data_IF_650699877812
#
_entry.id   IF_650699877812
#
_cell.length_a   1.000
_cell.length_b   1.000
_cell.length_c   1.000
_cell.angle_alpha   90.00
_cell.angle_beta   90.00
_cell.angle_gamma   90.00
#
_symmetry.space_group_name_H-M   'P 1'
#
loop_
_entity.id
_entity.type
_entity.pdbx_description
1 polymer ?
#
# COMPACT_ATOMS: atom_id res chain seq x y z
N UNK A 1 15.24 17.00 4.64
CA UNK A 1 14.78 17.56 5.80
C UNK A 1 13.20 17.15 6.45
N UNK A 2 13.49 16.09 7.45
CA UNK A 2 12.64 15.28 8.02
C UNK A 2 11.49 16.23 9.18
N UNK A 3 10.42 16.65 8.62
CA UNK A 3 9.01 16.66 9.63
C UNK A 3 8.50 15.44 10.10
N UNK A 4 8.92 15.67 11.40
CA UNK A 4 7.97 14.97 12.21
C UNK A 4 6.73 15.72 13.17
N UNK A 5 5.38 15.62 12.04
CA UNK A 5 4.25 16.39 13.43
C UNK A 5 4.01 15.73 13.91
N UNK A 6 3.61 15.64 15.23
CA UNK A 6 3.02 15.20 16.29
C UNK A 6 1.80 15.53 16.95
N UNK A 7 0.94 15.12 15.90
CA UNK A 7 -0.64 15.38 15.91
C UNK A 7 -0.96 16.07 15.82
N UNK A 8 -2.87 16.24 15.83
CA UNK A 8 -3.56 17.36 15.34
C UNK A 8 -5.10 17.10 15.48
N UNK A 9 -5.91 18.39 15.86
CA UNK A 9 -7.44 18.24 16.23
C UNK A 9 -8.32 18.50 14.83
N UNK A 10 -8.70 17.91 14.41
CA UNK A 10 -9.43 18.21 13.00
C UNK A 10 -10.81 17.78 13.37
N UNK A 11 -11.49 18.35 12.72
CA UNK A 11 -13.26 18.96 12.43
C UNK A 11 -13.44 17.58 11.01
N UNK A 12 -14.47 17.28 11.59
CA UNK A 12 -14.75 15.85 10.14
C UNK A 12 -16.38 16.04 10.36
N UNK A 13 -16.90 16.29 8.79
CA UNK A 13 -19.02 16.40 8.86
C UNK A 13 -18.80 15.05 9.06
N UNK A 14 -19.76 14.54 9.80
CA UNK A 14 -20.55 13.35 9.94
C UNK A 14 -21.86 12.81 9.13
N UNK A 15 -22.58 13.82 9.02
CA UNK A 15 -23.91 13.68 8.90
C UNK A 15 -24.44 14.73 8.28
N UNK A 16 -24.72 15.20 7.04
CA UNK A 16 -25.55 16.11 6.40
C UNK A 16 -26.92 16.40 7.25
N UNK A 17 -27.12 17.40 7.72
CA UNK A 17 -28.79 17.30 7.96
C UNK A 17 -29.37 18.20 7.05
N UNK A 18 -29.08 19.66 6.57
CA UNK A 18 -29.34 19.83 5.01
C UNK A 18 -27.98 20.53 4.09
N UNK A 19 -28.49 19.61 3.02
CA UNK A 19 -27.81 20.20 1.48
C UNK A 19 -28.26 21.63 1.10
N UNK A 20 -27.05 22.70 1.06
CA UNK A 20 -27.40 23.74 0.41
C UNK A 20 -27.89 24.65 0.84
N UNK A 21 -27.90 24.73 2.25
CA UNK A 21 -28.43 25.89 3.06
C UNK A 21 -28.14 27.04 3.24
N UNK A 22 -26.75 27.32 2.87
CA UNK A 22 -26.16 28.64 2.58
C UNK A 22 -24.93 28.57 1.73
N UNK A 23 -24.58 29.86 2.17
CA UNK A 23 -22.96 29.98 1.11
C UNK A 23 -21.64 29.90 1.72
N UNK A 24 -20.87 29.36 1.53
CA UNK A 24 -19.38 29.83 2.17
C UNK A 24 -18.70 31.08 2.35
N UNK A 25 -18.77 31.88 3.59
CA UNK A 25 -17.82 33.29 3.79
C UNK A 25 -16.64 32.93 3.03
N UNK A 26 -16.19 32.08 2.85
CA UNK A 26 -14.41 32.43 1.88
C UNK A 26 -14.83 32.12 0.08
N UNK A 27 -15.46 31.55 0.13
CA UNK A 27 -15.23 31.21 -1.61
C UNK A 27 -17.07 31.51 -2.26
N UNK A 28 -17.89 31.58 -1.05
CA UNK A 28 -19.14 31.89 -1.96
C UNK A 28 -19.98 31.05 -2.30
N UNK A 29 -19.40 29.28 -2.51
CA UNK A 29 -20.13 28.42 -2.62
C UNK A 29 -21.25 28.00 -1.89
N UNK A 30 -21.66 27.22 -2.39
CA UNK A 30 -23.11 26.35 -1.91
C UNK A 30 -22.33 25.70 -0.20
N UNK A 31 -22.65 25.88 0.38
CA UNK A 31 -22.69 25.24 2.14
C UNK A 31 -23.32 24.35 2.93
N UNK A 32 -23.24 23.28 3.47
CA UNK A 32 -24.08 22.96 3.61
C UNK A 32 -24.06 22.33 5.32
N UNK A 33 -25.52 22.49 5.89
CA UNK A 33 -25.49 21.85 7.52
C UNK A 33 -25.05 20.55 7.61
N UNK A 34 -24.07 20.34 8.31
CA UNK A 34 -23.87 19.23 9.02
C UNK A 34 -23.24 19.18 10.13
N UNK A 35 -23.48 18.13 11.15
CA UNK A 35 -23.02 17.31 12.37
C UNK A 35 -21.60 16.76 12.34
N UNK A 36 -20.95 17.36 12.76
CA UNK A 36 -19.15 17.16 13.05
C UNK A 36 -18.90 16.55 14.09
N UNK A 37 -17.85 15.72 13.93
CA UNK A 37 -16.72 14.97 15.12
C UNK A 37 -15.55 16.05 15.10
N UNK A 38 -15.27 15.98 16.52
CA UNK A 38 -13.51 16.10 16.44
C UNK A 38 -13.16 14.81 16.55
N UNK A 39 -11.81 15.13 16.16
CA UNK A 39 -11.30 14.19 16.10
C UNK A 39 -10.04 14.20 16.12
N UNK A 40 -9.38 13.91 17.33
CA UNK A 40 -8.07 13.69 17.75
C UNK A 40 -6.97 12.91 17.20
N UNK A 41 -5.95 13.37 16.82
CA UNK A 41 -5.38 12.27 15.56
C UNK A 41 -4.35 12.35 15.90
N UNK A 42 -3.67 11.09 16.29
CA UNK A 42 -2.06 10.72 17.14
C UNK A 42 -1.30 10.71 15.47
N UNK A 43 -0.51 11.16 15.05
CA UNK A 43 -0.48 11.13 13.51
C UNK A 43 -1.00 10.93 12.46
N UNK A 44 -1.89 10.19 12.32
CA UNK A 44 -2.49 9.94 11.20
C UNK A 44 -3.93 9.23 11.52
N UNK A 45 -3.76 8.75 12.88
CA UNK A 45 -4.84 7.84 13.34
C UNK A 45 -5.83 8.37 14.19
N UNK A 46 -6.87 8.56 14.08
CA UNK A 46 -8.11 8.81 14.87
C UNK A 46 -8.07 8.13 15.99
N UNK A 47 -7.29 8.56 17.37
CA UNK A 47 -7.67 8.05 18.27
C UNK A 47 -8.30 8.03 19.41
N UNK A 48 -8.90 9.23 19.03
CA UNK A 48 -10.33 9.70 19.60
C UNK A 48 -11.18 10.54 18.95
N UNK A 49 -12.43 10.82 18.93
CA UNK A 49 -13.60 11.26 18.22
C UNK A 49 -14.81 11.19 19.39
N UNK A 50 -15.06 12.64 19.17
CA UNK A 50 -16.31 13.40 19.79
C UNK A 50 -17.06 14.22 19.20
N UNK A 51 -18.76 14.03 19.43
CA UNK A 51 -19.73 14.97 18.73
C UNK A 51 -19.36 16.93 18.83
N UNK A 52 -19.17 17.19 18.10
CA UNK A 52 -19.73 18.57 17.88
C UNK A 52 -20.81 18.87 18.77
N UNK A 53 -21.10 20.21 19.71
CA UNK A 53 -21.49 20.57 20.68
C UNK A 53 -23.00 20.95 19.92
N UNK A 54 -22.68 21.33 18.65
CA UNK A 54 -23.90 22.10 17.56
C UNK A 54 -23.47 21.66 16.08
N UNK A 55 -24.75 21.66 15.53
CA UNK A 55 -24.63 22.23 13.71
C UNK A 55 -23.72 22.84 13.01
N UNK A 56 -22.75 22.85 12.02
CA UNK A 56 -21.51 23.83 11.91
C UNK A 56 -22.16 23.90 10.25
N UNK A 57 -21.73 24.75 9.16
CA UNK A 57 -21.69 24.91 7.95
C UNK A 57 -20.45 24.30 7.51
N UNK A 58 -20.54 23.93 6.43
CA UNK A 58 -19.47 23.02 6.20
C UNK A 58 -19.38 22.99 4.23
N UNK A 59 -18.57 24.15 4.11
CA UNK A 59 -17.95 24.23 2.34
C UNK A 59 -17.04 23.07 1.69
N UNK A 60 -17.49 22.28 1.17
CA UNK A 60 -16.89 21.12 0.39
C UNK A 60 -15.33 21.89 -0.14
N UNK A 61 -15.66 22.82 -0.83
CA UNK A 61 -14.52 23.65 -2.10
C UNK A 61 -13.39 24.13 -1.12
N UNK A 62 -13.78 24.70 0.14
CA UNK A 62 -12.89 25.47 1.10
C UNK A 62 -12.83 24.73 2.41
N UNK A 63 -12.89 23.55 2.30
CA UNK A 63 -12.76 22.65 3.78
C UNK A 63 -13.10 23.08 4.98
N UNK A 64 -13.96 24.43 5.16
CA UNK A 64 -14.41 25.16 6.18
C UNK A 64 -15.25 24.92 6.99
N UNK A 65 -15.31 25.05 7.78
CA UNK A 65 -16.07 24.56 9.27
C UNK A 65 -16.35 26.32 9.44
N UNK A 66 -17.57 26.68 9.55
CA UNK A 66 -18.10 27.99 9.89
C UNK A 66 -19.60 28.25 10.89
N UNK A 67 -19.61 29.15 11.75
CA UNK A 67 -20.99 29.25 12.18
C UNK A 67 -22.36 29.43 11.61
N UNK A 68 -23.46 28.80 11.64
CA UNK A 68 -24.60 29.24 10.27
C UNK A 68 -24.95 30.64 10.86
N UNK A 69 -24.77 31.06 11.34
CA UNK A 69 -24.73 33.03 12.14
C UNK A 69 -24.44 33.56 10.76
N UNK A 70 -22.98 33.03 10.66
CA UNK A 70 -22.09 33.77 9.74
C UNK A 70 -22.70 33.53 8.03
N UNK A 71 -23.63 32.17 8.12
CA UNK A 71 -23.53 32.63 6.34
C UNK A 71 -24.85 32.94 5.74
N UNK A 72 -24.21 33.82 4.34
CA UNK A 72 -25.13 34.41 3.16
C UNK A 72 -25.97 33.44 2.64
N UNK A 73 -27.64 34.26 2.61
CA UNK A 73 -29.08 32.97 2.31
C UNK A 73 -28.88 32.14 1.17
N UNK A 74 -29.07 31.36 0.70
CA UNK A 74 -29.01 30.48 -0.57
C UNK A 74 -29.58 31.30 -1.51
N UNK A 75 -28.85 31.02 -2.88
CA UNK A 75 -29.18 31.14 -3.95
C UNK A 75 -30.71 31.09 -4.81
N UNK A 76 -31.05 31.36 -5.74
CA UNK A 76 -32.49 31.25 -6.18
C UNK A 76 -31.67 30.41 -6.91
N UNK A 77 -32.97 28.87 -7.56
CA UNK A 77 -32.36 28.16 -8.43
C UNK A 77 -32.47 28.08 -10.16
N UNK A 78 -31.10 28.03 -10.61
CA UNK A 78 -31.20 28.32 -11.92
C UNK A 78 -30.68 27.09 -12.28
N UNK A 79 -31.26 27.07 -13.75
CA UNK A 79 -30.68 25.83 -14.66
C UNK A 79 -29.29 25.42 -15.15
N UNK A 80 -29.27 23.95 -14.78
CA UNK A 80 -27.57 23.25 -14.76
C UNK A 80 -27.37 23.21 -16.06
N UNK A 81 -25.89 23.65 -16.66
CA UNK A 81 -25.62 23.76 -17.81
C UNK A 81 -24.22 22.66 -17.46
N UNK A 82 -24.37 21.37 -18.41
CA UNK A 82 -23.47 20.54 -18.54
C UNK A 82 -22.47 20.65 -18.92
N UNK A 83 -20.72 20.07 -18.60
CA UNK A 83 -19.94 19.75 -19.36
C UNK A 83 -18.57 18.54 -18.56
N UNK A 84 -18.48 17.75 -18.70
CA UNK A 84 -17.58 16.77 -18.73
C UNK A 84 -18.27 15.21 -19.22
N UNK A 85 -17.52 14.24 -19.46
CA UNK A 85 -18.09 12.70 -19.91
C UNK A 85 -18.20 12.04 -18.53
N UNK A 86 -19.22 12.28 -17.90
CA UNK A 86 -19.55 11.32 -16.56
C UNK A 86 -19.15 9.89 -16.37
N UNK A 87 -18.29 9.31 -15.93
CA UNK A 87 -18.24 7.70 -15.60
C UNK A 87 -19.48 7.26 -15.69
N UNK A 88 -20.28 6.18 -15.74
CA UNK A 88 -21.00 5.54 -15.55
C UNK A 88 -21.33 4.44 -14.77
N UNK A 89 -21.54 3.81 -14.19
CA UNK A 89 -21.68 2.75 -13.57
C UNK A 89 -21.81 1.14 -14.52
N UNK A 90 -20.97 0.62 -14.98
CA UNK A 90 -21.06 -0.74 -15.58
C UNK A 90 -22.48 -1.72 -15.71
N UNK A 91 -23.00 -1.51 -14.06
CA UNK A 91 -24.15 -2.20 -13.74
C UNK A 91 -25.47 -2.13 -14.00
N UNK A 92 -25.69 -0.30 -13.92
CA UNK A 92 -26.76 0.32 -14.12
C UNK A 92 -26.77 1.41 -15.17
N UNK A 93 -25.70 1.56 -15.18
CA UNK A 93 -25.61 2.83 -16.68
C UNK A 93 -25.78 4.03 -15.90
N UNK A 94 -25.88 4.27 -14.68
CA UNK A 94 -26.13 5.80 -13.90
C UNK A 94 -25.04 6.34 -13.92
N UNK A 95 -24.92 7.74 -13.94
CA UNK A 95 -23.63 8.64 -14.06
C UNK A 95 -23.34 8.28 -12.46
N UNK A 96 -21.93 7.75 -12.19
CA UNK A 96 -21.72 7.97 -11.02
C UNK A 96 -20.67 10.09 -10.70
N UNK A 97 -21.65 10.12 -9.71
CA UNK A 97 -22.00 11.16 -9.27
C UNK A 97 -19.84 11.71 -8.89
N UNK A 98 -19.81 13.10 -8.88
CA UNK A 98 -18.40 13.24 -8.69
C UNK A 98 -17.75 13.64 -7.87
N UNK A 99 -18.80 13.78 -6.74
CA UNK A 99 -18.63 13.46 -5.29
C UNK A 99 -17.98 11.98 -4.64
N UNK A 100 -17.61 10.89 -6.09
CA UNK A 100 -16.98 9.92 -5.17
C UNK A 100 -16.06 9.80 -6.21
N UNK A 101 -15.57 11.10 -7.15
CA UNK A 101 -13.85 11.19 -8.28
C UNK A 101 -13.46 11.35 -6.16
N UNK A 102 -12.60 11.31 -5.25
CA UNK A 102 -12.08 12.04 -4.40
C UNK A 102 -11.07 12.49 -4.42
N UNK A 103 -10.81 14.25 -4.92
CA UNK A 103 -10.05 14.91 -5.21
C UNK A 103 -8.90 14.46 -4.04
N UNK A 104 -8.57 13.82 -3.12
CA UNK A 104 -8.10 13.32 -1.96
C UNK A 104 -6.89 12.26 -3.09
N UNK A 105 -8.02 11.43 -4.43
CA UNK A 105 -7.04 10.23 -4.23
C UNK A 105 -6.13 10.85 -5.82
N UNK A 106 -6.94 11.68 -5.80
CA UNK A 106 -5.33 12.90 -7.51
C UNK A 106 -4.64 13.24 -6.61
N UNK A 107 -4.48 13.88 -5.48
CA UNK A 107 -3.63 14.32 -4.78
C UNK A 107 -2.27 13.47 -4.29
N UNK A 108 -3.19 12.30 -3.65
CA UNK A 108 -2.01 11.29 -3.58
C UNK A 108 -1.32 10.55 -4.62
N UNK A 109 -2.16 10.49 -5.63
CA UNK A 109 -1.69 9.83 -7.18
C UNK A 109 -0.52 10.62 -7.61
N UNK A 110 -0.72 11.76 -7.56
CA UNK A 110 0.31 12.82 -7.83
C UNK A 110 1.63 12.37 -7.24
N UNK A 111 1.81 12.57 -6.30
CA UNK A 111 2.80 12.46 -4.89
C UNK A 111 3.31 11.22 -5.99
N UNK A 112 3.13 10.16 -5.21
CA UNK A 112 3.14 8.70 -5.75
C UNK A 112 3.93 8.64 -6.92
N UNK A 113 3.50 9.45 -8.32
CA UNK A 113 3.89 9.34 -9.14
C UNK A 113 5.32 10.30 -9.53
N UNK A 114 4.97 11.42 -8.94
CA UNK A 114 6.29 12.37 -8.92
C UNK A 114 7.62 11.59 -7.93
N UNK A 115 7.07 10.75 -6.85
CA UNK A 115 8.60 9.94 -6.42
C UNK A 115 8.71 9.02 -7.49
N UNK A 116 8.17 7.96 -7.96
CA UNK A 116 8.45 7.22 -8.89
C UNK A 116 9.12 7.90 -10.08
N UNK A 117 9.02 9.31 -10.64
CA UNK A 117 9.34 9.96 -11.83
C UNK A 117 10.99 9.87 -11.23
N UNK A 118 11.13 10.73 -10.00
CA UNK A 118 12.11 10.72 -9.69
C UNK A 118 13.48 9.93 -8.97
N UNK A 119 12.82 8.91 -8.65
CA UNK A 119 13.24 7.32 -8.07
C UNK A 119 13.78 6.78 -9.59
N UNK A 120 12.63 6.72 -11.01
CA UNK A 120 13.49 6.50 -11.90
C UNK A 120 14.52 7.73 -12.82
N UNK A 121 14.75 8.47 -12.53
CA UNK A 121 15.81 9.39 -13.09
C UNK A 121 16.65 8.94 -12.23
N UNK A 122 17.06 9.07 -11.31
CA UNK A 122 18.28 8.16 -10.52
C UNK A 122 18.94 7.42 -10.72
N UNK A 123 17.81 6.21 -10.73
CA UNK A 123 18.39 5.07 -11.43
C UNK A 123 18.67 4.82 -12.61
N UNK A 124 18.37 5.91 -14.00
CA UNK A 124 18.91 6.17 -15.18
C UNK A 124 19.79 6.51 -14.95
N UNK A 125 20.28 7.66 -13.88
CA UNK A 125 21.30 8.70 -13.87
C UNK A 125 22.75 7.55 -13.65
N UNK A 126 22.23 6.88 -12.51
CA UNK A 126 23.47 6.00 -11.83
C UNK A 126 23.88 5.27 -13.02
N UNK A 127 23.14 4.69 -13.85
CA UNK A 127 23.28 3.51 -15.12
C UNK A 127 23.92 4.32 -16.52
N UNK A 128 23.94 5.31 -16.85
CA UNK A 128 24.05 6.25 -18.01
C UNK A 128 24.90 6.89 -17.43
N UNK A 129 25.16 7.76 -16.70
CA UNK A 129 26.10 8.84 -16.62
C UNK A 129 27.29 8.35 -15.77
N UNK A 130 27.07 7.36 -14.48
CA UNK A 130 28.09 6.54 -13.50
C UNK A 130 28.27 5.21 -13.54
N UNK A 131 27.71 4.61 -14.92
CA UNK A 131 28.23 3.60 -15.64
C UNK A 131 27.57 2.40 -15.07
N UNK A 132 26.85 2.67 -13.76
CA UNK A 132 26.45 1.37 -13.12
C UNK A 132 25.72 0.18 -13.55
N UNK A 133 26.51 -0.49 -14.67
CA UNK A 133 25.66 -1.31 -14.86
C UNK A 133 25.05 -2.80 -14.75
N UNK A 134 25.27 -3.00 -13.65
CA UNK A 134 24.92 -3.81 -12.73
C UNK A 134 23.69 -3.67 -11.83
N UNK A 135 23.49 -2.21 -12.41
CA UNK A 135 21.69 -1.87 -11.95
C UNK A 135 21.01 -2.38 -13.50
N UNK A 136 21.43 -2.55 -14.26
CA UNK A 136 20.48 -2.91 -15.39
C UNK A 136 19.34 -4.51 -15.01
N UNK A 137 19.54 -5.09 -13.85
CA UNK A 137 18.62 -6.26 -14.00
C UNK A 137 17.36 -5.18 -12.96
N UNK A 138 17.29 -4.06 -12.54
CA UNK A 138 16.20 -3.19 -12.34
C UNK A 138 15.12 -3.17 -13.22
N UNK A 139 15.93 -2.58 -14.60
CA UNK A 139 15.00 -2.77 -16.02
C UNK A 139 14.50 -4.07 -16.50
N UNK A 140 15.81 -4.91 -16.58
CA UNK A 140 15.25 -6.32 -17.06
C UNK A 140 13.77 -6.44 -16.03
N UNK A 141 13.91 -6.46 -14.54
CA UNK A 141 13.04 -6.54 -13.91
C UNK A 141 11.37 -5.85 -14.44
N UNK A 142 11.54 -4.57 -14.32
CA UNK A 142 10.15 -3.87 -14.88
C UNK A 142 9.77 -4.34 -16.31
N UNK A 143 10.72 -4.80 -17.31
CA UNK A 143 10.41 -5.26 -18.17
C UNK A 143 9.30 -6.31 -18.57
N UNK A 144 10.30 -7.08 -17.56
CA UNK A 144 9.62 -8.44 -17.17
C UNK A 144 8.25 -8.83 -17.09
N UNK A 145 8.09 -7.72 -15.39
CA UNK A 145 6.96 -7.56 -15.37
C UNK A 145 5.38 -7.27 -16.07
N UNK A 146 5.87 -6.22 -16.72
CA UNK A 146 5.21 -5.16 -17.82
C UNK A 146 4.53 -6.05 -18.95
N UNK A 147 5.91 -7.10 -19.82
CA UNK A 147 5.72 -8.25 -20.40
C UNK A 147 4.62 -9.38 -20.01
N UNK A 148 4.49 -9.56 -18.86
CA UNK A 148 3.56 -10.27 -17.70
C UNK A 148 2.38 -9.44 -17.75
N UNK A 149 2.20 -8.33 -17.35
CA UNK A 149 1.05 -7.68 -17.44
C UNK A 149 0.38 -8.11 -18.70
N UNK A 150 1.01 -7.19 -19.92
CA UNK A 150 0.65 -7.60 -21.39
C UNK A 150 -0.24 -9.24 -21.38
N UNK A 151 0.69 -10.02 -21.13
CA UNK A 151 0.67 -11.21 -21.38
C UNK A 151 -1.37 -11.94 -20.71
N UNK A 152 -1.15 -11.44 -19.43
CA UNK A 152 -2.23 -11.92 -18.41
C UNK A 152 -3.27 -11.08 -19.26
N UNK A 153 -3.37 -10.10 -19.00
CA UNK A 153 -4.45 -9.22 -19.97
C UNK A 153 -4.78 -9.16 -21.27
N UNK A 154 -4.00 -10.09 -22.22
CA UNK A 154 -4.17 -10.61 -23.46
C UNK A 154 -5.17 -12.37 -23.11
N UNK A 155 -4.08 -12.80 -22.71
CA UNK A 155 -5.04 -14.18 -22.38
C UNK A 155 -6.01 -14.49 -21.58
N UNK A 156 -5.90 -14.03 -19.96
CA UNK A 156 -6.60 -14.48 -19.02
C UNK A 156 -7.78 -13.79 -18.60
N UNK A 157 -7.70 -12.05 -18.67
CA UNK A 157 -8.67 -11.05 -18.00
C UNK A 157 -8.08 -10.08 -18.13
N UNK A 158 -9.39 -8.86 -18.94
CA UNK A 158 -8.69 -7.54 -18.96
C UNK A 158 -9.19 -6.41 -17.30
N UNK A 159 -9.78 -7.19 -16.54
CA UNK A 159 -9.92 -6.30 -15.38
C UNK A 159 -8.41 -6.19 -14.42
N UNK A 160 -8.16 -4.66 -14.88
CA UNK A 160 -6.86 -4.22 -13.88
C UNK A 160 -6.21 -4.86 -12.53
N UNK A 161 -7.54 -4.70 -11.88
CA UNK A 161 -7.38 -5.58 -10.53
C UNK A 161 -6.62 -7.28 -10.72
N UNK A 162 -7.51 -7.38 -11.26
CA UNK A 162 -7.00 -9.08 -11.61
C UNK A 162 -5.49 -9.25 -12.50
N UNK A 163 -5.52 -8.47 -13.44
CA UNK A 163 -3.93 -8.45 -14.21
C UNK A 163 -3.03 -8.25 -13.28
N UNK A 164 -2.95 -7.02 -12.12
CA UNK A 164 -2.56 -6.24 -11.48
C UNK A 164 -1.86 -7.84 -9.84
N UNK A 165 -3.18 -8.24 -9.60
CA UNK A 165 -2.97 -9.27 -8.42
C UNK A 165 -2.13 -10.94 -9.33
N UNK A 166 -2.08 -10.77 -10.25
CA UNK A 166 -1.75 -12.13 -10.85
C UNK A 166 -0.26 -11.92 -11.37
N UNK A 167 0.49 -10.52 -11.91
CA UNK A 167 1.51 -10.05 -11.97
C UNK A 167 2.21 -10.40 -10.23
N UNK A 168 1.62 -9.56 -9.43
CA UNK A 168 2.02 -10.00 -8.18
C UNK A 168 2.49 -11.64 -7.50
N UNK A 169 1.50 -12.19 -7.94
CA UNK A 169 1.79 -13.48 -7.61
C UNK A 169 2.77 -14.27 -8.17
N UNK A 170 3.08 -14.10 -9.59
CA UNK A 170 4.35 -14.05 -10.23
C UNK A 170 5.23 -13.79 -9.40
N UNK A 171 5.75 -12.22 -9.29
CA UNK A 171 6.63 -11.64 -8.56
C UNK A 171 6.57 -12.33 -7.20
N UNK A 172 5.95 -12.29 -6.44
CA UNK A 172 6.04 -13.35 -5.17
C UNK A 172 6.29 -14.90 -5.21
N UNK A 173 6.28 -15.32 -6.14
CA UNK A 173 6.59 -16.80 -6.68
C UNK A 173 8.05 -16.87 -6.96
N UNK A 174 8.46 -16.08 -7.71
CA UNK A 174 9.72 -15.97 -8.05
C UNK A 174 10.72 -15.25 -7.00
N UNK A 175 10.23 -14.31 -6.42
CA UNK A 175 11.03 -14.04 -5.19
C UNK A 175 11.42 -15.12 -4.11
N UNK A 176 10.19 -15.36 -3.81
CA UNK A 176 10.30 -16.65 -2.52
C UNK A 176 11.07 -17.76 -3.08
N UNK A 177 11.00 -17.87 -4.26
CA UNK A 177 12.07 -19.07 -4.67
C UNK A 177 13.76 -18.90 -4.38
N UNK A 178 13.74 -17.76 -5.17
CA UNK A 178 15.14 -16.89 -4.69
C UNK A 178 15.69 -16.96 -3.47
N UNK A 179 15.14 -16.40 -2.60
CA UNK A 179 15.28 -16.07 -1.73
C UNK A 179 15.57 -17.75 -0.85
N UNK A 180 14.64 -18.38 -1.09
CA UNK A 180 14.42 -19.81 -0.30
C UNK A 180 16.03 -20.23 -1.23
N UNK A 181 16.34 -20.01 -2.22
CA UNK A 181 17.64 -20.86 -2.69
C UNK A 181 18.85 -20.34 -2.50
N UNK A 182 18.86 -18.87 -2.28
CA UNK A 182 19.70 -17.90 -1.66
C UNK A 182 20.25 -18.29 -0.02
N UNK A 183 19.21 -18.86 0.59
CA UNK A 183 18.94 -19.01 2.01
C UNK A 183 19.63 -20.23 2.02
N UNK A 184 19.13 -21.43 1.18
CA UNK A 184 19.54 -22.95 1.66
C UNK A 184 21.19 -23.01 1.24
N UNK A 185 21.58 -22.36 0.03
CA UNK A 185 23.18 -22.05 -0.31
C UNK A 185 24.02 -21.31 0.82
N UNK A 186 23.41 -20.41 1.48
CA UNK A 186 24.03 -19.93 2.77
C UNK A 186 24.01 -21.14 3.81
N UNK A 187 23.48 -21.70 4.20
CA UNK A 187 23.22 -22.19 5.16
C UNK A 187 23.89 -23.74 5.19
N UNK A 188 23.64 -23.77 3.77
CA UNK A 188 24.76 -25.39 3.24
C UNK A 188 26.32 -24.99 3.08
N UNK A 189 26.56 -23.42 3.35
CA UNK A 189 27.95 -23.17 2.71
C UNK A 189 28.74 -22.73 4.35
N UNK A 190 28.01 -21.99 4.89
CA UNK A 190 28.72 -21.32 6.39
C UNK A 190 27.85 -21.48 7.68
N UNK A 191 26.81 -22.44 7.52
CA UNK A 191 26.12 -22.97 8.56
C UNK A 191 25.35 -21.52 9.30
N UNK A 192 24.32 -21.74 10.08
CA UNK A 192 22.87 -20.95 10.88
C UNK A 192 23.77 -19.82 11.80
N UNK A 193 24.94 -19.96 12.08
CA UNK A 193 25.38 -19.47 13.17
C UNK A 193 25.88 -18.13 12.64
N UNK A 194 27.28 -18.64 11.30
CA UNK A 194 27.75 -17.36 10.87
C UNK A 194 26.83 -16.61 9.93
N UNK A 195 25.56 -17.74 9.23
CA UNK A 195 24.87 -16.33 8.61
C UNK A 195 24.43 -15.36 8.83
N UNK A 196 24.19 -14.84 10.29
CA UNK A 196 23.59 -14.03 11.03
C UNK A 196 24.82 -13.07 11.35
N UNK A 197 26.27 -13.53 11.04
CA UNK A 197 26.85 -12.21 11.69
C UNK A 197 26.96 -11.04 11.18
N UNK A 198 27.40 -9.83 11.90
CA UNK A 198 27.23 -8.75 11.18
C UNK A 198 27.24 -8.61 9.95
N UNK A 199 29.01 -8.58 9.89
CA UNK A 199 29.58 -8.64 8.55
C UNK A 199 29.19 -9.50 7.39
N UNK A 200 28.85 -10.90 7.38
CA UNK A 200 28.03 -11.88 6.43
C UNK A 200 26.34 -10.72 6.12
N UNK A 201 26.29 -9.86 7.15
CA UNK A 201 24.47 -9.40 6.73
C UNK A 201 25.01 -8.12 5.96
N UNK A 202 25.89 -7.07 6.58
CA UNK A 202 26.48 -5.59 6.05
C UNK A 202 27.64 -6.25 5.28
N UNK A 203 28.38 -6.36 5.53
CA UNK A 203 29.76 -5.95 4.37
C UNK A 203 29.82 -6.75 3.29
N UNK A 204 29.21 -8.38 2.75
CA UNK A 204 29.45 -9.25 2.42
C UNK A 204 28.04 -9.32 1.57
N UNK A 205 28.05 -9.73 -0.14
CA UNK A 205 26.75 -9.97 -0.69
C UNK A 205 26.56 -11.46 -0.93
N UNK A 206 24.93 -11.89 -0.34
CA UNK A 206 25.50 -13.48 -0.56
C UNK A 206 25.12 -13.95 -2.94
N UNK A 207 25.59 -14.45 -3.22
CA UNK A 207 25.34 -14.84 -4.40
C UNK A 207 24.01 -14.83 -5.00
N UNK A 208 23.46 -14.14 -5.91
CA UNK A 208 22.66 -14.10 -6.41
C UNK A 208 21.74 -12.61 -5.27
N UNK A 209 21.86 -12.45 -4.10
CA UNK A 209 21.12 -11.34 -3.65
C UNK A 209 21.12 -10.25 -4.39
N UNK A 210 22.03 -9.78 -4.88
CA UNK A 210 21.83 -8.18 -5.74
C UNK A 210 21.06 -8.20 -6.57
N UNK A 211 20.87 -9.59 -7.34
CA UNK A 211 20.23 -9.89 -8.76
C UNK A 211 18.67 -9.86 -8.40
N UNK A 212 18.46 -11.01 -6.79
CA UNK A 212 17.22 -10.74 -6.43
C UNK A 212 16.14 -9.60 -6.22
N UNK A 213 17.19 -8.77 -5.36
CA UNK A 213 17.17 -7.35 -5.08
C UNK A 213 16.69 -6.18 -5.79
N UNK A 214 17.82 -6.38 -7.10
CA UNK A 214 17.25 -5.69 -8.26
C UNK A 214 16.49 -6.48 -8.99
N UNK A 215 15.57 -7.14 -9.18
CA UNK A 215 14.58 -7.99 -10.12
C UNK A 215 13.29 -7.52 -9.07
N UNK A 216 13.21 -7.46 -7.52
CA UNK A 216 12.17 -7.12 -6.84
C UNK A 216 12.11 -5.64 -7.15
N UNK A 217 13.00 -4.65 -6.78
CA UNK A 217 13.27 -3.15 -6.80
C UNK A 217 12.13 -2.74 -8.20
N UNK A 218 12.63 -3.69 -9.25
CA UNK A 218 11.61 -3.67 -11.02
C UNK A 218 10.49 -3.63 -10.89
N UNK A 219 9.84 -5.23 -9.85
CA UNK A 219 9.20 -5.37 -9.67
C UNK A 219 8.35 -4.15 -8.91
N UNK A 220 8.44 -2.96 -7.95
CA UNK A 220 7.92 -2.33 -7.29
C UNK A 220 7.42 -1.32 -7.71
N UNK A 221 8.21 -0.56 -8.44
CA UNK A 221 8.25 0.15 -9.35
C UNK A 221 7.18 -0.19 -10.82
N UNK A 222 7.33 -0.91 -11.27
CA UNK A 222 6.07 -1.55 -12.07
C UNK A 222 4.65 -1.17 -11.90
N UNK A 223 4.94 -2.36 -10.08
CA UNK A 223 3.21 -2.41 -10.00
C UNK A 223 2.84 -1.11 -9.78
N UNK A 224 4.03 -0.25 -9.02
CA UNK A 224 3.46 1.02 -8.29
C UNK A 224 3.00 1.90 -9.82
N UNK A 225 3.23 2.13 -10.47
CA UNK A 225 3.20 2.29 -11.86
C UNK A 225 1.78 2.30 -12.78
N UNK A 226 1.61 0.79 -12.14
CA UNK A 226 0.38 -0.29 -12.59
C UNK A 226 -0.94 0.24 -11.75
N UNK A 227 -0.63 0.38 -10.26
CA UNK A 227 -1.55 0.92 -9.51
C UNK A 227 -2.19 2.40 -9.77
N UNK A 228 -0.48 3.49 -9.95
CA UNK A 228 -0.98 4.62 -10.45
C UNK A 228 -2.14 4.78 -11.34
N UNK A 229 -1.74 4.34 -12.47
CA UNK A 229 -1.86 3.95 -14.08
C UNK A 229 -3.89 3.85 -13.76
N UNK A 230 -4.17 2.81 -13.19
CA UNK A 230 -5.66 2.41 -12.96
C UNK A 230 -6.21 2.78 -11.69
N UNK A 231 -5.86 3.14 -10.98
CA UNK A 231 -6.32 4.00 -9.61
C UNK A 231 -6.37 2.39 -8.84
N UNK A 232 -5.88 1.46 -8.67
CA UNK A 232 -5.57 0.31 -7.78
C UNK A 232 -5.16 0.45 -6.25
N UNK A 233 -6.02 1.81 -5.55
CA UNK A 233 -5.65 2.64 -4.22
C UNK A 233 -6.21 3.38 -3.53
N UNK A 234 -6.38 3.05 -2.79
CA UNK A 234 -7.80 4.06 -2.05
C UNK A 234 -6.97 5.03 -0.50
N UNK A 235 -8.01 5.86 -0.80
CA UNK A 235 -7.41 6.86 0.53
C UNK A 235 -6.81 7.42 0.64
N UNK A 236 -6.20 8.74 1.67
CA UNK A 236 -5.26 10.20 1.78
C UNK A 236 -4.11 9.45 1.81
N UNK A 237 -4.01 8.22 2.68
CA UNK A 237 -2.54 7.45 2.41
C UNK A 237 -2.52 6.33 2.15
N UNK A 238 -2.56 5.57 1.33
CA UNK A 238 -2.99 4.24 0.54
C UNK A 238 -1.69 3.43 1.06
N UNK A 239 -1.61 2.46 1.91
CA UNK A 239 -1.23 2.28 2.26
C UNK A 239 -0.20 0.70 1.80
N UNK A 240 -0.14 0.47 0.63
CA UNK A 240 0.05 -0.39 -0.46
C UNK A 240 1.20 0.51 -1.43
N UNK A 241 0.54 1.63 -1.97
CA UNK A 241 1.16 2.70 -2.19
C UNK A 241 2.88 2.93 -1.07
N UNK A 242 2.37 3.72 0.03
CA UNK A 242 3.85 3.69 1.00
C UNK A 242 4.34 2.27 0.88
N UNK A 243 4.04 1.31 1.23
CA UNK A 243 4.78 0.30 1.43
C UNK A 243 5.81 0.13 0.30
N UNK A 244 5.22 0.16 -1.32
CA UNK A 244 6.63 0.67 -2.47
C UNK A 244 7.05 1.28 -2.23
N UNK A 245 7.31 2.63 -1.68
CA UNK A 245 7.76 4.17 -1.58
C UNK A 245 9.46 3.60 -0.48
N UNK A 246 8.98 2.93 0.65
CA UNK A 246 9.77 2.62 1.61
C UNK A 246 10.47 1.66 1.22
N UNK A 247 9.75 0.42 -0.19
CA UNK A 247 10.86 -0.35 -0.46
C UNK A 247 11.77 -0.22 -1.68
N UNK A 248 11.17 0.62 -2.38
CA UNK A 248 11.46 1.50 -3.46
C UNK A 248 12.99 2.27 -2.66
N UNK A 249 12.91 2.74 -1.79
CA UNK A 249 13.98 4.02 -1.49
C UNK A 249 15.19 2.70 -0.15
N UNK A 250 14.56 2.38 0.68
CA UNK A 250 16.18 1.10 1.06
C UNK A 250 16.22 -0.06 0.34
N UNK A 251 15.76 -0.34 -0.77
CA UNK A 251 16.22 -1.23 -1.64
C UNK A 251 17.63 -0.53 -2.59
N UNK A 252 16.85 0.35 -3.25
CA UNK A 252 17.84 1.07 -4.29
C UNK A 252 19.08 1.52 -3.03
N UNK A 253 19.03 2.32 -2.38
CA UNK A 253 20.08 2.78 -1.45
C UNK A 253 20.95 1.82 -0.76
N UNK A 254 20.72 0.73 -0.77
CA UNK A 254 21.63 -0.57 -0.38
C UNK A 254 21.98 -0.92 -1.99
N UNK A 255 21.56 -0.91 -2.60
CA UNK A 255 21.93 -1.39 -4.28
C UNK A 255 22.90 -0.38 -4.75
N UNK A 256 22.48 1.18 -3.78
CA UNK A 256 23.73 1.91 -4.78
C UNK A 256 24.62 2.02 -4.03
N UNK A 257 24.62 1.52 -2.64
CA UNK A 257 25.98 1.69 -1.29
C UNK A 257 26.98 0.11 -1.56
N UNK A 258 25.70 -0.68 -1.93
CA UNK A 258 26.42 -2.24 -1.93
C UNK A 258 26.13 -2.79 -0.32
N UNK A 259 25.33 -2.43 0.68
CA UNK A 259 25.90 -2.89 2.00
C UNK A 259 24.19 -2.91 2.33
N UNK A 260 24.18 -3.99 3.31
CA UNK A 260 22.80 -4.27 3.87
C UNK A 260 21.86 -5.35 3.13
N UNK A 261 22.21 -5.56 2.06
CA UNK A 261 21.51 -6.44 0.97
C UNK A 261 21.23 -7.66 1.80
N UNK A 262 21.51 -8.37 2.53
CA UNK A 262 21.78 -9.50 2.74
C UNK A 262 20.09 -9.50 3.64
N UNK A 263 20.42 -8.17 4.50
CA UNK A 263 19.38 -7.75 5.66
C UNK A 263 17.70 -7.77 4.63
N UNK A 264 18.30 -7.00 3.85
CA UNK A 264 16.90 -7.12 2.90
C UNK A 264 16.36 -8.29 2.02
N UNK A 265 17.24 -9.25 1.93
CA UNK A 265 17.17 -10.59 1.17
C UNK A 265 16.14 -11.52 2.67
N UNK A 266 16.64 -11.29 3.45
CA UNK A 266 15.72 -11.55 4.90
C UNK A 266 14.09 -11.26 5.08
N UNK A 267 14.07 -9.74 4.79
CA UNK A 267 12.92 -9.40 4.83
C UNK A 267 11.93 -10.02 3.67
N UNK A 268 12.37 -10.05 3.03
CA UNK A 268 11.61 -10.47 1.31
C UNK A 268 11.03 -11.78 1.70
N UNK A 269 11.77 -12.57 3.34
CA UNK A 269 10.83 -13.79 3.63
C UNK A 269 9.27 -13.65 3.45
N UNK A 270 8.93 -12.68 3.72
CA UNK A 270 7.95 -11.57 3.79
C UNK A 270 7.21 -11.95 2.04
N UNK A 271 7.72 -12.26 1.39
CA UNK A 271 7.34 -12.40 -0.38
C UNK A 271 6.47 -13.95 -0.50
N UNK A 272 6.58 -14.61 0.83
CA UNK A 272 6.23 -16.79 0.96
C UNK A 272 4.65 -16.59 1.90
N UNK A 273 4.27 -15.30 2.10
CA UNK A 273 2.95 -14.85 2.75
C UNK A 273 2.10 -14.51 1.60
N UNK A 274 2.58 -13.48 0.61
CA UNK A 274 2.33 -12.76 -0.36
C UNK A 274 1.63 -13.43 -1.10
N UNK A 275 2.53 -15.04 -1.50
CA UNK A 275 1.49 -16.07 -2.63
C UNK A 275 0.57 -16.52 -1.75
N UNK A 276 0.17 -16.61 -0.90
CA UNK A 276 -1.04 -17.04 -0.20
C UNK A 276 -1.92 -16.21 -0.66
N UNK A 277 -1.77 -14.91 0.29
CA UNK A 277 -2.57 -13.42 -0.33
C UNK A 277 -3.34 -14.00 -1.49
N UNK A 278 -2.57 -13.49 -2.43
CA UNK A 278 -2.35 -13.34 -4.06
C UNK A 278 -3.51 -14.73 -4.27
N UNK A 279 -3.27 -15.84 -4.47
CA UNK A 279 -3.81 -16.92 -4.39
C UNK A 279 -5.15 -16.52 -4.13
N UNK A 280 -5.13 -16.42 -2.77
CA UNK A 280 -6.72 -16.38 -2.12
C UNK A 280 -7.31 -15.10 -2.63
N UNK A 281 -6.81 -14.36 -3.29
CA UNK A 281 -7.58 -13.28 -3.70
C UNK A 281 -7.71 -13.17 -5.65
N UNK A 282 -6.86 -13.91 -6.12
CA UNK A 282 -7.25 -14.22 -7.23
C UNK A 282 -8.75 -15.70 -7.30
N UNK A 283 -8.27 -16.41 -6.63
CA UNK A 283 -9.78 -17.03 -6.44
C UNK A 283 -10.85 -16.47 -6.17
N UNK A 284 -11.19 -15.82 -5.19
CA UNK A 284 -12.34 -15.05 -4.61
C UNK A 284 -12.54 -13.77 -6.19
N UNK A 285 -11.47 -13.35 -6.59
CA UNK A 285 -12.23 -13.12 -7.98
C UNK A 285 -12.78 -13.92 -9.05
N UNK A 286 -12.08 -15.29 -8.96
CA UNK A 286 -12.41 -16.08 -9.88
C UNK A 286 -14.09 -16.95 -9.50
N UNK A 287 -14.51 -16.35 -8.30
CA UNK A 287 -16.17 -16.45 -7.89
C UNK A 287 -16.13 -17.23 -7.12
N UNK A 288 -14.73 -18.24 -6.73
CA UNK A 288 -15.15 -19.02 -6.04
C UNK A 288 -14.99 -18.86 -4.65
N UNK A 289 -16.19 -18.82 -3.81
CA UNK A 289 -16.43 -18.30 -2.27
C UNK A 289 -17.09 -19.15 -1.38
N UNK A 290 -16.75 -20.53 -1.94
CA UNK A 290 -17.59 -21.17 -0.71
C UNK A 290 -16.18 -21.87 0.21
N UNK A 291 -16.55 -21.12 1.61
CA UNK A 291 -15.97 -21.60 2.58
C UNK A 291 -16.30 -23.02 3.30
N UNK A 292 -17.27 -23.39 2.95
CA UNK A 292 -17.01 -25.32 3.15
C UNK A 292 -16.38 -26.07 2.54
N UNK A 293 -15.43 -25.18 1.40
CA UNK A 293 -14.66 -26.68 0.81
C UNK A 293 -13.49 -26.61 1.36
N UNK A 294 -12.54 -27.85 1.43
CA UNK A 294 -11.33 -27.89 2.08
C UNK A 294 -10.52 -27.17 1.79
N UNK A 295 -10.19 -27.10 0.31
CA UNK A 295 -9.49 -25.54 -0.18
C UNK A 295 -9.33 -24.80 0.68
N UNK A 296 -10.57 -23.94 0.76
CA UNK A 296 -10.67 -22.46 1.55
C UNK A 296 -10.19 -22.81 2.78
N UNK A 297 -10.13 -23.76 3.41
CA UNK A 297 -10.04 -23.64 5.05
C UNK A 297 -8.35 -24.28 4.87
N UNK A 298 -7.82 -25.15 3.93
CA UNK A 298 -6.51 -25.23 4.19
C UNK A 298 -5.77 -24.19 3.78
N UNK A 299 -6.25 -23.04 2.59
CA UNK A 299 -5.97 -21.92 2.25
C UNK A 299 -5.78 -21.11 3.20
N UNK A 300 -6.89 -20.80 4.60
CA UNK A 300 -6.28 -20.26 5.53
C UNK A 300 -5.57 -20.51 6.73
N UNK A 301 -5.56 -21.77 6.59
CA UNK A 301 -4.65 -22.73 7.63
C UNK A 301 -2.77 -21.94 7.20
N UNK A 302 -2.81 -21.99 5.93
CA UNK A 302 -1.59 -22.03 5.48
C UNK A 302 -1.02 -20.67 4.99
N UNK A 303 -2.07 -19.55 4.84
CA UNK A 303 -2.23 -18.44 4.81
C UNK A 303 -2.02 -17.73 6.69
N UNK A 304 -2.37 -18.42 7.19
CA UNK A 304 -1.97 -18.15 8.77
C UNK A 304 -0.43 -17.98 9.18
N UNK A 305 -0.51 -19.76 8.92
CA UNK A 305 1.14 -20.24 9.02
C UNK A 305 2.23 -19.13 8.35
N UNK A 306 1.80 -19.10 7.33
CA UNK A 306 2.88 -18.04 6.60
C UNK A 306 2.93 -16.72 7.10
N UNK A 307 1.93 -16.08 7.23
CA UNK A 307 1.77 -14.66 8.06
C UNK A 307 2.83 -14.69 9.45
N UNK A 308 2.67 -15.80 10.23
CA UNK A 308 2.97 -15.75 11.96
C UNK A 308 4.74 -16.01 11.17
N UNK A 309 4.79 -16.89 10.54
CA UNK A 309 6.23 -17.52 10.29
C UNK A 309 6.91 -16.69 9.44
N UNK A 310 6.71 -15.89 8.37
CA UNK A 310 6.89 -15.58 6.94
C UNK A 310 7.42 -14.05 7.28
N UNK A 311 6.02 -13.26 8.41
CA UNK A 311 6.31 -12.02 8.47
C UNK A 311 6.25 -11.40 10.39
N UNK A 312 5.66 -12.30 10.61
CA UNK A 312 5.65 -11.90 12.30
C UNK A 312 7.06 -11.99 13.04
N UNK A 313 7.59 -13.53 12.90
CA UNK A 313 8.37 -14.00 13.71
C UNK A 313 9.72 -13.30 13.05
N UNK A 314 9.60 -13.75 11.55
CA UNK A 314 11.23 -13.05 10.87
C UNK A 314 11.22 -11.57 11.13
N UNK A 315 10.24 -10.59 10.79
CA UNK A 315 10.49 -9.17 10.99
C UNK A 315 11.17 -8.65 12.06
N UNK A 316 10.36 -9.67 13.56
CA UNK A 316 10.68 -9.58 14.59
C UNK A 316 12.39 -9.58 14.99
N UNK A 317 12.71 -10.80 14.75
CA UNK A 317 13.95 -11.15 14.80
C UNK A 317 15.10 -10.43 13.92
N UNK A 318 14.49 -10.42 12.83
CA UNK A 318 15.42 -9.33 11.68
C UNK A 318 15.56 -7.95 12.81
N UNK A 319 14.69 -7.65 13.63
CA UNK A 319 14.46 -6.39 14.43
C UNK A 319 15.15 -6.28 15.35
N UNK A 320 15.12 -7.51 15.77
CA UNK A 320 15.74 -7.99 17.31
C UNK A 320 17.50 -7.77 16.94
N UNK A 321 17.70 -8.34 15.56
CA UNK A 321 18.86 -8.67 15.45
C UNK A 321 19.87 -7.08 14.53
N UNK A 322 19.17 -6.17 14.20
CA UNK A 322 19.10 -5.04 13.82
C UNK A 322 19.97 -4.31 14.77
N UNK A 323 18.81 -4.11 15.66
CA UNK A 323 19.05 -3.50 17.14
C UNK A 323 20.33 -4.07 18.01
N UNK A 324 20.58 -5.47 17.87
CA UNK A 324 21.76 -5.81 18.49
C UNK A 324 23.07 -5.71 17.86
N UNK A 325 23.22 -5.65 16.35
CA UNK A 325 24.01 -4.54 15.45
C UNK A 325 24.35 -3.40 15.31
N UNK A 326 23.13 -2.62 15.65
CA UNK A 326 23.42 -0.75 15.52
C UNK A 326 24.82 -0.47 16.05
N UNK A 327 25.26 -0.89 17.47
CA UNK A 327 26.56 -0.04 17.66
C UNK A 327 27.66 -0.66 16.54
N UNK A 328 27.74 -1.89 15.86
CA UNK A 328 28.67 -2.14 14.76
C UNK A 328 28.06 -1.62 13.05
N UNK A 329 27.47 -0.74 13.09
CA UNK A 329 27.32 -0.32 11.95
C UNK A 329 27.75 1.11 12.14
N UNK A 330 29.00 1.42 10.66
CA UNK A 330 29.85 2.27 10.78
C UNK A 330 28.59 4.12 10.88
N UNK A 331 29.27 5.25 10.94
CA UNK A 331 28.52 6.37 11.37
C UNK A 331 28.12 6.81 9.74
N UNK A 332 26.86 6.67 9.96
CA UNK A 332 26.06 6.78 8.12
C UNK A 332 24.96 7.12 8.42
N UNK A 333 24.43 7.02 7.26
CA UNK A 333 22.36 7.01 6.70
C UNK A 333 22.01 5.50 6.93
N UNK A 334 22.84 4.18 6.82
CA UNK A 334 21.84 2.93 6.67
C UNK A 334 21.69 2.57 8.01
N UNK A 335 21.74 2.27 9.22
CA UNK A 335 21.40 2.53 10.12
C UNK A 335 20.10 3.24 10.52
N UNK A 336 20.05 4.17 10.44
CA UNK A 336 18.68 4.98 10.24
C UNK A 336 17.81 4.87 9.42
N UNK A 337 17.89 4.58 8.78
CA UNK A 337 16.85 4.26 7.22
C UNK A 337 16.93 2.30 7.57
N UNK A 338 17.46 1.79 7.62
CA UNK A 338 17.36 -0.05 8.01
C UNK A 338 16.29 -0.06 9.52
N UNK A 339 16.39 0.88 10.61
CA UNK A 339 15.82 1.25 11.47
C UNK A 339 14.43 1.35 11.40
N UNK A 340 13.95 2.76 10.50
CA UNK A 340 12.87 3.26 10.05
C UNK A 340 11.73 2.56 8.89
N UNK A 341 12.98 1.65 7.77
CA UNK A 341 12.35 1.10 6.82
C UNK A 341 11.42 -0.30 7.98
N UNK A 342 12.24 -1.22 8.46
CA UNK A 342 12.19 -2.07 9.78
C UNK A 342 11.01 -1.63 10.86
N UNK A 343 10.52 -0.38 11.40
CA UNK A 343 9.70 0.22 11.48
C UNK A 343 8.50 0.39 10.92
N UNK A 344 8.66 0.92 9.78
CA UNK A 344 7.72 1.16 8.31
C UNK A 344 6.79 -0.06 8.30
N UNK A 345 7.28 -1.39 8.18
CA UNK A 345 7.03 -2.69 7.74
C UNK A 345 6.30 -3.35 8.71
N UNK A 346 7.30 -3.42 9.89
CA UNK A 346 5.96 -4.02 11.08
C UNK A 346 5.23 -3.33 11.32
N UNK A 347 4.81 -2.06 11.39
CA UNK A 347 3.43 -1.12 11.35
C UNK A 347 2.44 -1.60 10.25
N UNK A 348 3.20 -1.90 9.06
CA UNK A 348 2.04 -2.14 7.62
C UNK A 348 1.99 -3.88 8.19
N UNK A 349 2.32 -4.81 8.74
CA UNK A 349 2.25 -5.78 8.91
C UNK A 349 1.25 -6.19 9.91
N UNK A 350 1.07 -4.83 11.08
CA UNK A 350 -0.13 -5.11 12.36
C UNK A 350 -0.90 -5.06 11.58
N UNK A 351 -0.87 -3.53 10.42
CA UNK A 351 -2.19 -3.58 9.39
C UNK A 351 -3.01 -4.91 8.47
N UNK A 352 -2.18 -5.37 8.07
CA UNK A 352 -2.41 -6.31 7.43
C UNK A 352 -3.03 -7.25 8.06
N UNK A 353 -2.40 -7.66 9.36
CA UNK A 353 -2.73 -8.92 9.85
C UNK A 353 -4.34 -8.55 10.62
N UNK A 354 -4.81 -7.46 11.10
CA UNK A 354 -6.11 -7.01 11.31
C UNK A 354 -6.67 -7.52 10.10
N UNK A 355 -6.45 -6.34 8.59
CA UNK A 355 -7.01 -6.85 7.80
C UNK A 355 -7.55 -8.46 7.53
N UNK A 356 -6.79 -9.40 7.71
CA UNK A 356 -6.46 -10.65 7.41
C UNK A 356 -7.39 -11.16 8.72
N UNK A 357 -7.51 -10.87 9.48
CA UNK A 357 -8.12 -11.48 10.80
C UNK A 357 -9.84 -10.91 10.64
N UNK A 358 -9.69 -9.54 10.11
CA UNK A 358 -11.22 -9.15 9.97
C UNK A 358 -11.52 -9.99 8.84
N UNK A 359 -11.39 -9.87 7.09
CA UNK A 359 -11.40 -11.15 6.56
C UNK A 359 -11.84 -12.62 6.77
N UNK A 360 -10.95 -12.97 7.85
CA UNK A 360 -10.83 -14.94 8.22
C UNK A 360 -12.44 -14.86 8.93
N UNK A 361 -12.61 -13.08 9.77
CA UNK A 361 -14.13 -13.19 10.67
C UNK A 361 -15.56 -13.48 9.79
N UNK A 362 -14.72 -12.42 8.56
CA UNK A 362 -16.32 -12.84 7.53
C UNK A 362 -16.40 -13.52 6.75
N UNK A 363 -15.55 -14.41 6.26
CA UNK A 363 -15.54 -15.93 5.75
C UNK A 363 -15.95 -16.85 6.24
N UNK A 364 -15.54 -16.77 7.49
CA UNK A 364 -16.18 -17.99 8.54
C UNK A 364 -17.18 -17.67 8.80
N UNK A 365 -18.18 -16.79 9.01
CA UNK A 365 -19.30 -15.99 9.46
C UNK A 365 -20.35 -17.12 8.66
N UNK A 366 -21.41 -18.24 9.15
CA UNK A 366 -22.14 -18.82 8.43
C UNK A 366 -23.39 -17.75 7.78
N UNK A 367 -23.33 -17.38 6.52
CA UNK A 367 -24.83 -17.06 5.93
C UNK A 367 -25.89 -17.52 6.74
N UNK A 368 -26.96 -16.22 7.25
CA UNK A 368 -27.58 -16.19 7.31
C UNK A 368 -28.82 -16.82 6.50
N UNK A 369 -29.50 -17.71 6.31
CA UNK A 369 -30.38 -17.77 5.24
C UNK A 369 -31.54 -16.78 5.53
N UNK A 370 -31.00 -15.92 3.78
CA UNK A 370 -32.44 -14.81 3.90
C UNK A 370 -33.27 -15.80 2.84
N UNK A 371 -33.71 -16.59 3.41
CA UNK A 371 -35.29 -17.15 3.38
C UNK A 371 -36.54 -16.45 4.36
N UNK A 372 -37.03 -15.59 3.54
CA UNK A 372 -38.46 -15.24 3.76
C UNK A 372 -38.75 -13.86 3.82
N UNK A 373 -38.72 -13.34 3.07
CA UNK A 373 -40.28 -12.42 2.93
C UNK A 373 -40.26 -12.31 0.92
N UNK A 374 -41.16 -13.28 1.26
CA UNK A 374 -42.85 -13.38 0.03
C UNK A 374 -43.52 -13.82 1.13
N UNK A 375 -44.45 -12.55 1.35
CA UNK A 375 -46.05 -12.69 1.52
C UNK A 375 -46.27 -11.20 1.83
#
# INVERSE_FOLDING_TARGET
MFFFFVGGLEQQARQVLQSAAGRCIACGSRADLVEYEKVLKLFFVPVWRWPGKQPSMYCDNCNLFFPQSLSPPPPPPEKEVVKEAALRCQFCDRGVDPAFRSDKESKAGAFFMATLVMWSISVFFEILFNKRSELIPILLGFVFFQSANVAVRKLVSRDPLFVNTCVSLIHSSITSASVVIILLNQWRKSGVDKMFEHSELVDVTWPWAYQALCFSCGYFAYDQLDMLLYGLYSGWIPSILVHHLVLLVCFTLALYRKVTINYLILTLICELHSIFLHVRKVRRMAGVRDARTKIVKAEWVLNWLAFIFARFISHILITIKLIGDAPKFKNGVELPLALSGMAGMNLLNIFLGIDLFSAYRRETKPKKDHHNHHE
#
